data_IF_064611440040
#
_entry.id   IF_064611440040
#
_cell.length_a   1.000
_cell.length_b   1.000
_cell.length_c   1.000
_cell.angle_alpha   90.00
_cell.angle_beta   90.00
_cell.angle_gamma   90.00
#
_symmetry.space_group_name_H-M   'P 1'
#
loop_
_entity.id
_entity.type
_entity.pdbx_description
1 polymer ?
#
# COMPACT_ATOMS: atom_id res chain seq x y z
N UNK A 1 -5.63 19.69 -23.41
CA UNK A 1 -6.86 19.33 -22.84
C UNK A 1 -6.54 18.64 -21.30
N UNK A 2 -6.87 19.44 -20.06
CA UNK A 2 -6.80 19.23 -18.93
C UNK A 2 -7.90 18.58 -18.51
N UNK A 3 -7.79 17.02 -18.54
CA UNK A 3 -9.12 16.39 -17.98
C UNK A 3 -9.45 16.81 -16.81
N UNK A 4 -10.34 16.70 -16.59
CA UNK A 4 -11.23 17.02 -15.44
C UNK A 4 -10.93 16.32 -14.18
N UNK A 5 -9.70 16.92 -13.45
CA UNK A 5 -9.35 15.91 -12.46
C UNK A 5 -10.76 16.13 -11.22
N UNK A 6 -12.09 16.15 -11.61
CA UNK A 6 -12.93 16.23 -10.54
C UNK A 6 -13.30 14.78 -9.91
N UNK A 7 -12.09 14.23 -8.86
CA UNK A 7 -12.72 13.02 -8.46
C UNK A 7 -13.07 13.31 -7.08
N UNK A 8 -14.61 12.15 -6.97
CA UNK A 8 -15.46 12.56 -5.74
C UNK A 8 -14.87 12.36 -4.67
N UNK A 9 -15.18 13.01 -3.13
CA UNK A 9 -14.78 12.08 -2.21
C UNK A 9 -14.94 10.35 -1.68
N UNK A 10 -16.77 10.56 -2.47
CA UNK A 10 -17.06 9.28 -2.65
C UNK A 10 -15.74 8.16 -3.12
N UNK A 11 -15.68 8.68 -4.32
CA UNK A 11 -14.63 7.64 -5.18
C UNK A 11 -13.29 7.12 -4.97
N UNK A 12 -12.39 8.29 -3.78
CA UNK A 12 -11.65 8.42 -3.39
C UNK A 12 -11.40 7.09 -2.11
N UNK A 13 -12.84 7.47 -1.28
CA UNK A 13 -12.70 6.55 -0.26
C UNK A 13 -13.40 5.04 -0.54
N UNK A 14 -14.13 5.03 -1.43
CA UNK A 14 -14.19 3.44 -2.25
C UNK A 14 -12.57 2.75 -2.59
N UNK A 15 -12.21 3.73 -3.51
CA UNK A 15 -10.65 3.44 -3.82
C UNK A 15 -9.69 2.88 -2.29
N UNK A 16 -10.11 3.67 -1.50
CA UNK A 16 -9.05 3.81 0.28
C UNK A 16 -9.56 2.39 0.37
N UNK A 17 -11.01 1.80 0.44
CA UNK A 17 -11.95 0.42 0.93
C UNK A 17 -11.20 -0.45 -0.11
N UNK A 18 -11.07 -0.19 -1.46
CA UNK A 18 -10.04 -1.48 -2.01
C UNK A 18 -8.91 -1.25 -1.91
N UNK A 19 -8.25 -0.63 -1.27
CA UNK A 19 -6.56 -0.86 -1.01
C UNK A 19 -6.68 -1.39 -0.04
N UNK A 20 -7.49 -1.68 0.85
CA UNK A 20 -7.71 -2.11 2.31
C UNK A 20 -7.77 -3.68 2.20
N UNK A 21 -8.76 -3.89 1.06
CA UNK A 21 -9.19 -5.08 0.90
C UNK A 21 -7.72 -5.70 0.41
N UNK A 22 -7.19 -5.37 -0.41
CA UNK A 22 -6.14 -5.95 -0.87
C UNK A 22 -4.76 -5.81 0.07
N UNK A 23 -4.59 -5.08 0.71
CA UNK A 23 -3.58 -5.08 2.33
C UNK A 23 -4.63 -6.35 2.96
N UNK A 24 -4.74 -6.72 3.68
CA UNK A 24 -6.23 -7.95 4.17
C UNK A 24 -5.80 -8.88 3.31
N UNK A 25 -6.58 -9.13 2.07
CA UNK A 25 -6.35 -10.13 1.19
C UNK A 25 -4.44 -10.48 0.90
N UNK A 26 -3.86 -9.62 0.75
CA UNK A 26 -2.54 -10.24 0.45
C UNK A 26 -1.67 -10.70 1.84
N UNK A 27 -1.94 -9.99 3.36
CA UNK A 27 -1.03 -10.06 4.45
C UNK A 27 -0.62 -11.41 4.35
N UNK A 28 -1.76 -12.44 3.84
CA UNK A 28 -1.49 -13.46 4.39
C UNK A 28 -0.16 -14.42 3.24
N UNK A 29 -0.91 -14.09 2.04
CA UNK A 29 0.26 -14.91 1.21
C UNK A 29 1.38 -14.01 1.02
N UNK A 30 1.61 -12.73 1.52
CA UNK A 30 2.82 -12.00 1.25
C UNK A 30 3.95 -12.33 2.89
N UNK A 31 3.33 -12.53 3.60
CA UNK A 31 3.97 -13.01 5.28
C UNK A 31 4.46 -14.68 4.78
N UNK A 32 3.71 -15.62 4.24
CA UNK A 32 3.90 -16.49 3.75
C UNK A 32 4.85 -16.61 2.81
N UNK A 33 5.16 -16.10 1.76
CA UNK A 33 6.17 -15.20 0.57
C UNK A 33 7.36 -15.20 1.52
N UNK A 34 7.20 -14.20 2.40
CA UNK A 34 8.53 -14.51 2.97
C UNK A 34 9.29 -14.85 3.99
N UNK A 35 8.37 -16.27 4.55
CA UNK A 35 8.75 -17.10 5.65
C UNK A 35 9.24 -18.45 4.94
N UNK A 36 8.44 -18.13 3.60
CA UNK A 36 9.17 -19.09 2.43
C UNK A 36 10.50 -19.10 2.12
N UNK A 37 10.56 -17.81 1.56
CA UNK A 37 12.25 -17.09 1.03
C UNK A 37 13.26 -17.36 2.59
N UNK A 38 12.79 -16.93 3.58
CA UNK A 38 13.63 -16.78 4.47
C UNK A 38 14.15 -18.17 4.91
N UNK A 39 13.39 -19.32 4.71
CA UNK A 39 13.30 -21.10 4.81
C UNK A 39 14.24 -21.67 3.66
N UNK A 40 13.85 -21.19 2.85
CA UNK A 40 14.73 -21.64 1.22
C UNK A 40 16.26 -21.14 1.92
N UNK A 41 16.15 -19.57 1.92
CA UNK A 41 17.50 -19.05 2.46
C UNK A 41 18.50 -19.80 3.04
N UNK A 42 17.44 -20.15 4.59
CA UNK A 42 18.71 -20.57 5.22
C UNK A 42 18.71 -22.44 5.18
N UNK A 43 18.11 -23.35 4.24
CA UNK A 43 18.40 -24.58 3.82
C UNK A 43 19.34 -24.51 2.60
N UNK A 44 19.98 -23.70 2.52
CA UNK A 44 21.37 -23.49 1.30
C UNK A 44 22.21 -23.25 1.76
N UNK A 45 21.88 -22.76 3.08
CA UNK A 45 23.06 -22.51 3.84
C UNK A 45 24.45 -23.39 4.22
N UNK A 46 24.11 -24.40 3.82
CA UNK A 46 24.57 -25.91 4.09
C UNK A 46 26.01 -25.72 2.20
N UNK A 47 25.41 -25.03 1.51
CA UNK A 47 25.93 -25.10 -0.20
C UNK A 47 27.51 -24.19 -0.25
N UNK A 48 28.19 -24.39 -1.21
CA UNK A 48 29.14 -23.51 -1.65
C UNK A 48 28.97 -21.83 -1.60
N UNK A 49 27.99 -22.19 -2.43
CA UNK A 49 27.49 -20.45 -2.69
C UNK A 49 26.75 -19.75 -1.73
N UNK A 50 26.43 -20.18 -0.58
CA UNK A 50 26.09 -19.52 0.70
C UNK A 50 25.74 -17.98 0.74
N UNK A 51 26.93 -17.18 0.34
CA UNK A 51 26.62 -16.06 0.45
C UNK A 51 25.79 -15.05 -0.97
N UNK A 52 25.83 -15.92 -2.04
CA UNK A 52 24.93 -15.47 -3.27
C UNK A 52 23.36 -15.45 -2.88
N UNK A 53 23.48 -16.80 -1.99
CA UNK A 53 21.79 -17.52 -1.70
C UNK A 53 21.38 -16.56 -0.68
N UNK A 54 21.94 -15.94 0.18
CA UNK A 54 21.79 -15.44 1.49
C UNK A 54 21.15 -13.73 1.00
N UNK A 55 22.51 -13.65 0.72
CA UNK A 55 21.43 -12.08 -0.27
C UNK A 55 20.77 -12.19 -1.42
N UNK A 56 20.52 -13.30 -2.11
CA UNK A 56 19.26 -13.20 -2.89
C UNK A 56 18.01 -13.00 -1.87
N UNK A 57 17.74 -14.38 -0.77
CA UNK A 57 16.73 -14.69 0.26
C UNK A 57 16.47 -13.30 1.03
N UNK A 58 17.60 -12.29 1.48
CA UNK A 58 17.15 -10.76 1.89
C UNK A 58 16.76 -9.88 0.84
N UNK A 59 16.96 -9.98 0.06
CA UNK A 59 16.75 -9.22 -1.37
C UNK A 59 14.69 -8.96 -1.54
N UNK A 60 14.72 -10.79 -1.93
CA UNK A 60 13.26 -11.01 -1.84
C UNK A 60 12.79 -10.58 -0.31
N UNK A 61 13.37 -10.77 0.44
CA UNK A 61 11.99 -10.68 1.87
C UNK A 61 12.08 -8.67 1.77
N UNK A 62 12.99 -7.91 1.42
CA UNK A 62 13.40 -6.79 1.40
C UNK A 62 12.14 -6.34 0.65
N UNK A 63 12.17 -6.63 -0.71
CA UNK A 63 11.15 -6.32 -1.60
C UNK A 63 9.43 -6.58 -1.15
N UNK A 64 9.16 -7.53 -0.83
CA UNK A 64 8.24 -8.02 -0.28
C UNK A 64 7.32 -6.94 0.78
N UNK A 65 8.54 -7.29 1.84
CA UNK A 65 7.58 -5.94 3.16
C UNK A 65 8.19 -4.64 2.23
N UNK A 66 8.58 -3.62 1.41
CA UNK A 66 8.50 -3.16 0.63
C UNK A 66 6.93 -3.13 0.06
N UNK A 67 6.79 -3.52 -0.61
CA UNK A 67 5.51 -3.77 -1.38
C UNK A 67 4.32 -4.19 -0.44
N UNK A 68 4.50 -4.26 0.73
CA UNK A 68 2.99 -5.10 2.22
C UNK A 68 3.03 -3.48 2.57
N UNK A 69 4.02 -2.22 2.72
CA UNK A 69 4.14 -1.36 3.78
C UNK A 69 3.63 0.14 2.72
N UNK A 70 3.92 0.26 0.88
CA UNK A 70 3.52 1.14 0.29
C UNK A 70 2.02 0.52 -0.28
N UNK A 71 1.57 -0.45 -0.01
CA UNK A 71 -0.35 -0.60 0.00
C UNK A 71 -0.70 0.22 0.92
N UNK A 72 0.15 -0.12 2.04
CA UNK A 72 -0.91 0.31 3.24
C UNK A 72 -0.51 2.20 3.05
N UNK A 73 1.02 2.52 2.58
CA UNK A 73 0.50 3.94 2.74
C UNK A 73 -0.43 4.80 1.97
N UNK A 74 -0.84 4.05 0.79
CA UNK A 74 -1.53 4.39 -0.60
C UNK A 74 -2.94 4.51 0.03
N UNK A 75 -3.22 3.20 0.61
CA UNK A 75 -4.63 3.34 1.31
C UNK A 75 -4.80 4.82 2.38
N UNK A 76 -3.73 4.73 3.51
CA UNK A 76 -3.86 5.93 3.99
C UNK A 76 -3.96 7.39 3.13
N UNK A 77 -2.85 7.46 1.94
CA UNK A 77 -2.74 9.05 1.23
C UNK A 77 -4.16 8.97 0.82
N UNK A 78 -4.99 8.01 -0.09
CA UNK A 78 -6.10 7.96 -0.50
C UNK A 78 -7.52 8.86 0.56
N UNK A 79 -7.16 8.10 2.17
CA UNK A 79 -8.40 8.93 2.78
C UNK A 79 -7.52 10.17 3.64
N UNK A 80 -6.44 10.57 3.68
CA UNK A 80 -6.07 12.02 3.74
C UNK A 80 -6.67 12.69 2.66
N UNK A 81 -6.51 12.73 1.40
CA UNK A 81 -7.20 13.29 0.15
C UNK A 81 -8.95 13.67 -0.29
N UNK A 82 -9.19 12.27 0.53
CA UNK A 82 -10.88 12.49 0.41
C UNK A 82 -11.50 13.42 2.09
N UNK A 83 -10.54 12.99 2.82
CA UNK A 83 -10.46 14.01 4.19
C UNK A 83 -10.47 15.63 3.61
N UNK A 84 -9.83 15.65 3.19
CA UNK A 84 -9.57 17.11 2.50
C UNK A 84 -10.49 17.59 1.61
N UNK A 85 -10.90 16.63 0.65
CA UNK A 85 -11.98 16.78 -0.19
C UNK A 85 -13.56 17.25 1.17
N UNK A 86 -13.79 16.57 1.69
CA UNK A 86 -14.81 16.68 2.49
C UNK A 86 -14.36 18.28 3.44
N UNK A 87 -13.54 18.44 3.93
CA UNK A 87 -13.51 19.74 4.33
C UNK A 87 -13.90 20.96 3.75
N UNK A 88 -13.01 21.17 2.48
CA UNK A 88 -12.87 22.13 1.21
C UNK A 88 -14.32 21.94 0.96
N UNK A 89 -15.15 20.90 0.46
CA UNK A 89 -16.73 20.99 0.29
C UNK A 89 -17.12 21.59 1.56
N UNK A 90 -17.33 21.38 2.27
CA UNK A 90 -17.56 21.87 3.58
C UNK A 90 -17.55 23.46 4.06
N UNK A 91 -16.18 23.89 3.60
CA UNK A 91 -16.00 25.39 3.95
C UNK A 91 -16.87 26.26 2.42
N UNK A 92 -16.87 25.65 1.70
CA UNK A 92 -17.17 26.92 0.42
C UNK A 92 -18.69 26.28 0.76
N UNK A 93 -19.19 25.10 0.84
CA UNK A 93 -20.71 25.07 0.94
C UNK A 93 -20.96 26.18 2.09
N UNK A 94 -20.21 26.05 3.22
CA UNK A 94 -20.26 27.35 4.34
C UNK A 94 -20.50 29.07 3.79
N UNK A 95 -19.31 29.20 2.70
CA UNK A 95 -19.14 30.33 2.55
C UNK A 95 -20.45 30.51 1.45
N UNK A 96 -21.56 29.69 0.85
CA UNK A 96 -22.54 30.23 0.31
C UNK A 96 -24.02 30.22 0.98
N UNK A 97 -23.99 29.51 2.87
CA UNK A 97 -25.02 29.64 3.61
C UNK A 97 -24.71 31.08 3.77
N UNK A 98 -24.03 31.96 4.09
CA UNK A 98 -23.68 33.40 4.90
C UNK A 98 -23.88 34.83 4.02
N UNK A 99 -24.56 34.41 2.47
CA UNK A 99 -24.72 35.00 1.77
C UNK A 99 -26.57 35.23 1.70
#
# INVERSE_FOLDING_TARGET
>A
MTEDLNVSATELYASAGAADALVENLQGPLRKAIDDTAAAAAAFRAWDDKGYIEAVGTGWGDALTTLKDRLAEHANGLRLVADGHSINDADVGNCFKGW
#
